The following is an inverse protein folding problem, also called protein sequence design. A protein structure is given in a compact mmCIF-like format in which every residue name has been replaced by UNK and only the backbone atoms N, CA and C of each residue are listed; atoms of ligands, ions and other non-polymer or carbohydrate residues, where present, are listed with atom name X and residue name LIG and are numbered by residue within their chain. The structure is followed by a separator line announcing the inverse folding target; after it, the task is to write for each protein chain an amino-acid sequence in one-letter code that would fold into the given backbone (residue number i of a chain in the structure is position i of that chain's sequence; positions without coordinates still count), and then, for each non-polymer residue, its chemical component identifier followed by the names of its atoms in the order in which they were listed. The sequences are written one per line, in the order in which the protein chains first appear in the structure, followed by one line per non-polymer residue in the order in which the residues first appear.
data_IF_498327501980
#
_entry.id   IF_498327501980
#
_cell.length_a   1.000
_cell.length_b   1.000
_cell.length_c   1.000
_cell.angle_alpha   90.00
_cell.angle_beta   90.00
_cell.angle_gamma   90.00
#
_symmetry.space_group_name_H-M   'P 1'
#
loop_
_entity.id
_entity.type
_entity.pdbx_description
1 polymer ?
#
# COMPACT_ATOMS: atom_id res chain seq x y z
N UNK A 1 18.79 37.25 16.67
CA UNK A 1 19.62 35.95 17.57
C UNK A 1 18.28 35.63 17.50
N UNK A 2 18.18 34.17 16.55
CA UNK A 2 16.96 33.90 16.07
C UNK A 2 16.95 32.28 16.89
N UNK A 3 15.89 32.07 17.61
CA UNK A 3 16.46 30.97 18.97
C UNK A 3 16.38 29.54 17.92
N UNK A 4 17.83 28.76 18.13
CA UNK A 4 18.00 27.59 17.57
C UNK A 4 17.68 26.43 18.59
N UNK A 5 16.44 27.03 19.58
CA UNK A 5 15.69 25.97 20.26
C UNK A 5 14.65 25.22 20.39
N UNK A 6 13.84 25.15 19.17
CA UNK A 6 12.55 24.11 18.77
C UNK A 6 13.53 23.05 18.71
N UNK A 7 14.04 22.55 20.01
CA UNK A 7 14.16 21.14 19.47
C UNK A 7 13.03 19.89 19.86
N UNK A 8 12.80 19.85 18.61
CA UNK A 8 11.44 18.41 18.92
C UNK A 8 11.56 17.48 20.01
N UNK A 9 10.48 18.34 21.02
CA UNK A 9 10.01 17.67 22.11
C UNK A 9 9.39 16.56 21.48
N UNK A 10 9.84 15.06 21.16
CA UNK A 10 9.11 14.00 20.82
C UNK A 10 8.95 13.30 22.49
N UNK A 11 7.73 13.35 22.60
CA UNK A 11 6.85 12.40 23.89
C UNK A 11 7.02 11.07 23.72
N UNK A 12 7.09 10.71 24.48
CA UNK A 12 7.00 8.99 24.62
C UNK A 12 6.10 8.61 25.58
N UNK A 13 4.54 8.70 25.11
CA UNK A 13 3.79 7.96 26.02
C UNK A 13 3.84 6.42 25.86
N UNK A 14 3.29 5.88 27.30
CA UNK A 14 3.44 4.56 27.36
C UNK A 14 1.35 4.39 27.59
N UNK A 15 0.75 4.03 26.50
CA UNK A 15 -0.88 2.94 26.25
C UNK A 15 -0.73 2.17 27.45
N UNK A 16 -1.49 2.78 28.68
CA UNK A 16 -1.87 1.81 29.88
C UNK A 16 -3.20 1.05 29.44
N UNK A 17 -3.71 0.67 28.39
CA UNK A 17 -5.01 0.12 28.37
C UNK A 17 -6.03 -0.76 29.94
N UNK A 18 -7.29 0.00 29.78
CA UNK A 18 -7.55 -0.94 30.94
C UNK A 18 -8.53 -2.21 30.48
N UNK A 19 -9.18 -2.77 30.79
CA UNK A 19 -9.68 -4.49 30.18
C UNK A 19 -10.40 -4.13 28.88
N UNK A 20 -11.37 -3.13 29.09
CA UNK A 20 -11.87 -2.96 27.96
C UNK A 20 -11.59 -2.71 26.63
N UNK A 21 -10.54 -1.58 26.63
CA UNK A 21 -10.08 -1.11 25.92
C UNK A 21 -9.46 -2.17 25.60
N UNK A 22 -8.52 -2.54 25.83
CA UNK A 22 -7.60 -4.39 25.41
C UNK A 22 -8.83 -4.90 24.38
N UNK A 23 -9.94 -5.42 24.75
CA UNK A 23 -10.73 -5.81 23.99
C UNK A 23 -10.95 -5.08 23.12
N UNK A 24 -11.46 -4.12 23.06
CA UNK A 24 -11.24 -3.17 21.92
C UNK A 24 -10.35 -2.85 21.01
N UNK A 25 -9.30 -3.26 21.45
CA UNK A 25 -8.35 -2.97 20.65
C UNK A 25 -7.71 -4.51 19.97
N UNK A 26 -8.16 -5.48 20.36
CA UNK A 26 -8.24 -7.01 19.77
C UNK A 26 -9.06 -6.61 19.50
N UNK A 27 -9.90 -6.46 19.14
CA UNK A 27 -11.15 -6.44 17.92
C UNK A 27 -11.19 -5.61 16.88
N UNK A 28 -10.56 -4.52 17.10
CA UNK A 28 -10.37 -3.53 15.82
C UNK A 28 -9.00 -3.41 15.10
N UNK A 29 -7.60 -3.71 15.70
CA UNK A 29 -6.41 -3.80 15.27
C UNK A 29 -6.20 -4.80 14.37
N UNK A 30 -6.80 -5.88 14.65
CA UNK A 30 -6.89 -7.19 13.89
C UNK A 30 -7.88 -6.86 12.57
N UNK A 31 -8.94 -6.77 12.61
CA UNK A 31 -9.78 -6.32 11.51
C UNK A 31 -8.78 -5.37 10.52
N UNK A 32 -8.41 -4.50 10.78
CA UNK A 32 -7.59 -3.24 10.04
C UNK A 32 -6.61 -3.78 9.21
N UNK A 33 -5.97 -4.54 10.19
CA UNK A 33 -4.66 -5.51 9.51
C UNK A 33 -4.70 -6.22 8.49
N UNK A 34 -5.95 -7.02 9.19
CA UNK A 34 -6.46 -8.23 7.93
C UNK A 34 -6.70 -6.92 6.40
N UNK A 35 -7.84 -5.81 7.16
CA UNK A 35 -8.02 -5.38 5.48
C UNK A 35 -6.84 -4.98 4.55
N UNK A 36 -6.22 -4.29 5.31
CA UNK A 36 -4.75 -3.76 4.93
C UNK A 36 -4.23 -4.56 3.83
N UNK A 37 -3.55 -5.91 4.78
CA UNK A 37 -2.97 -6.87 3.91
C UNK A 37 -3.99 -7.51 2.99
N UNK A 38 -4.99 -7.73 2.93
CA UNK A 38 -6.04 -8.37 2.09
C UNK A 38 -5.72 -7.11 0.82
N UNK A 39 -5.90 -6.05 0.72
CA UNK A 39 -6.05 -4.82 -0.25
C UNK A 39 -4.81 -4.97 -0.54
N UNK A 40 -3.40 -4.93 -0.11
CA UNK A 40 -1.57 -5.04 -0.58
C UNK A 40 -1.80 -6.31 -1.32
N UNK A 41 -2.60 -7.26 -0.82
CA UNK A 41 -2.35 -8.60 -1.62
C UNK A 41 -2.72 -8.43 -2.56
N UNK A 42 -3.97 -7.98 -3.10
CA UNK A 42 -5.03 -7.55 -4.53
C UNK A 42 -4.35 -6.69 -5.39
N UNK A 43 -3.90 -5.98 -4.49
CA UNK A 43 -2.68 -4.72 -5.64
C UNK A 43 -1.98 -5.40 -6.01
N UNK A 44 -1.29 -6.18 -5.35
CA UNK A 44 0.26 -6.97 -6.13
C UNK A 44 -0.40 -7.70 -6.72
N UNK A 45 -1.18 -8.67 -7.22
CA UNK A 45 -1.57 -9.53 -8.35
C UNK A 45 -2.09 -8.88 -9.31
N UNK A 46 -2.90 -7.66 -9.26
CA UNK A 46 -3.44 -7.22 -10.05
C UNK A 46 -2.28 -6.29 -11.14
N UNK A 47 -1.28 -5.92 -9.98
CA UNK A 47 -0.14 -5.00 -10.54
C UNK A 47 0.77 -6.01 -11.35
N UNK A 48 0.96 -7.59 -10.96
CA UNK A 48 1.50 -9.18 -11.62
C UNK A 48 0.68 -9.12 -12.78
N UNK A 49 -0.40 -9.21 -13.08
CA UNK A 49 -1.66 -9.38 -14.32
C UNK A 49 -1.05 -8.36 -15.02
N UNK A 50 -0.48 -7.06 -14.72
CA UNK A 50 -0.58 -5.97 -15.60
C UNK A 50 0.37 -5.96 -16.33
N UNK A 51 1.74 -6.30 -15.63
CA UNK A 51 3.17 -6.66 -16.33
C UNK A 51 3.31 -7.51 -17.10
N UNK A 52 2.29 -9.02 -17.02
CA UNK A 52 2.29 -10.16 -18.02
C UNK A 52 0.99 -9.87 -19.01
N UNK A 53 0.81 -8.89 -18.99
CA UNK A 53 -0.01 -8.37 -19.90
C UNK A 53 0.41 -7.45 -21.02
N UNK A 54 1.53 -6.63 -20.26
CA UNK A 54 2.38 -5.54 -21.11
C UNK A 54 3.29 -6.54 -22.20
N UNK A 55 3.43 -7.56 -21.38
CA UNK A 55 5.02 -8.33 -21.57
C UNK A 55 4.27 -9.52 -23.27
N UNK A 56 2.93 -9.98 -22.94
CA UNK A 56 2.41 -10.73 -24.13
C UNK A 56 2.08 -9.85 -25.22
N UNK A 57 1.13 -8.68 -25.17
CA UNK A 57 1.40 -7.47 -26.00
C UNK A 57 2.54 -7.47 -26.75
N UNK A 58 3.58 -7.38 -26.46
CA UNK A 58 5.04 -7.44 -26.88
C UNK A 58 5.30 -8.72 -27.86
N UNK A 59 5.13 -9.29 -27.15
CA UNK A 59 5.72 -11.28 -27.56
C UNK A 59 4.54 -11.19 -28.86
N UNK A 60 3.39 -10.60 -28.76
CA UNK A 60 1.97 -11.55 -30.10
C UNK A 60 2.16 -10.34 -30.96
N UNK A 61 3.84 -9.29 -30.95
CA UNK A 61 3.57 -8.08 -31.71
C UNK A 61 2.30 -7.29 -31.85
N UNK A 62 1.39 -7.51 -30.92
CA UNK A 62 0.38 -5.98 -30.65
C UNK A 62 1.25 -4.66 -30.44
N UNK A 63 2.32 -4.98 -30.17
CA UNK A 63 3.07 -3.39 -29.54
C UNK A 63 4.43 -3.50 -30.10
N UNK A 64 4.91 -2.23 -30.69
CA UNK A 64 6.15 -2.31 -30.92
C UNK A 64 7.19 -2.13 -30.25
N UNK A 65 6.89 -1.38 -29.00
CA UNK A 65 8.04 -1.36 -27.40
C UNK A 65 6.82 -1.19 -26.01
N UNK A 66 7.63 -1.00 -25.13
CA UNK A 66 6.95 -1.51 -23.72
C UNK A 66 6.04 -0.33 -23.39
N UNK A 67 6.55 0.87 -23.97
CA UNK A 67 5.58 1.96 -23.47
C UNK A 67 4.21 2.07 -24.47
N UNK A 68 4.50 1.55 -25.57
CA UNK A 68 3.16 1.90 -26.24
C UNK A 68 2.43 0.51 -25.65
N UNK A 69 3.03 -0.91 -25.14
CA UNK A 69 1.80 -1.95 -24.47
C UNK A 69 1.04 -1.16 -23.26
N UNK A 70 2.41 -0.40 -22.51
CA UNK A 70 1.97 -0.23 -21.33
C UNK A 70 0.43 0.75 -21.66
N UNK A 71 0.64 1.81 -22.62
CA UNK A 71 -0.39 3.13 -22.78
C UNK A 71 -2.07 1.37 -23.08
N UNK A 72 -1.91 0.55 -23.99
CA UNK A 72 -2.86 0.02 -24.56
C UNK A 72 -3.28 -1.05 -23.26
N UNK A 73 -2.53 -1.28 -22.26
CA UNK A 73 -3.11 -2.17 -20.84
C UNK A 73 -3.60 -0.99 -20.07
N UNK A 74 -4.27 -1.66 -19.06
CA UNK A 74 -5.23 -0.77 -17.98
C UNK A 74 -4.31 -1.12 -16.75
N UNK A 75 -3.75 -0.28 -16.26
CA UNK A 75 -2.80 0.25 -15.34
C UNK A 75 -3.79 0.15 -14.43
N UNK A 76 -3.64 -1.02 -13.25
CA UNK A 76 -4.38 -1.09 -12.07
C UNK A 76 -4.44 0.21 -10.91
N UNK A 77 -4.87 0.84 -10.26
CA UNK A 77 -4.97 1.85 -9.48
C UNK A 77 -4.76 1.37 -7.74
N UNK A 78 -3.39 1.22 -7.33
CA UNK A 78 -3.54 1.16 -6.00
C UNK A 78 -3.23 2.33 -5.27
N UNK A 79 -4.54 2.51 -4.19
CA UNK A 79 -4.44 3.58 -3.75
C UNK A 79 -3.85 3.44 -2.09
#
# INVERSE_FOLDING_TARGET
MTDTNLAKLAFKFKLEPNGEQRRFFSRTAGCTRFVYNHLLFKCREDFREYLEEIDSRQSNGEALNRDEAKKLSFRPLCY
#
